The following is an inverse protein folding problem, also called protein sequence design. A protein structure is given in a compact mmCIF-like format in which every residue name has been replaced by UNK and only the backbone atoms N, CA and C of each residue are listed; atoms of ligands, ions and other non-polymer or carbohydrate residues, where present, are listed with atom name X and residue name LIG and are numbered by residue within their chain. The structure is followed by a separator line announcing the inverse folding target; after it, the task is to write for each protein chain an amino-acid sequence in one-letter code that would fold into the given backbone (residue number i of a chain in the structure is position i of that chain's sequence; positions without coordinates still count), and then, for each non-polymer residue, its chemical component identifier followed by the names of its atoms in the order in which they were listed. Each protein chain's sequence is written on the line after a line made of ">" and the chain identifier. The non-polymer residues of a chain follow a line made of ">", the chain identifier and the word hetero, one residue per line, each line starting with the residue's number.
data_IF_882718336956
#
_entry.id   IF_882718336956
#
_cell.length_a   1.000
_cell.length_b   1.000
_cell.length_c   1.000
_cell.angle_alpha   90.00
_cell.angle_beta   90.00
_cell.angle_gamma   90.00
#
_symmetry.space_group_name_H-M   'P 1'
#
loop_
_entity.id
_entity.type
_entity.pdbx_description
1 polymer ?
#
# COMPACT_ATOMS: atom_id res chain seq x y z
N UNK A 1 -34.34 -16.89 -56.70
CA UNK A 1 -34.34 -15.65 -56.69
C UNK A 1 -35.64 -15.35 -56.28
N UNK A 2 -35.70 -14.78 -54.75
CA UNK A 2 -37.13 -14.01 -54.28
C UNK A 2 -36.86 -12.74 -53.60
N UNK A 3 -37.86 -12.09 -53.82
CA UNK A 3 -38.31 -10.53 -54.05
C UNK A 3 -37.87 -9.64 -52.59
N UNK A 4 -37.50 -8.49 -52.42
CA UNK A 4 -36.90 -7.80 -51.45
C UNK A 4 -38.87 -7.19 -51.07
N UNK A 5 -38.95 -7.04 -49.55
CA UNK A 5 -39.76 -6.24 -48.65
C UNK A 5 -39.70 -5.17 -48.58
N UNK A 6 -40.14 -3.84 -48.84
CA UNK A 6 -39.96 -2.59 -48.08
C UNK A 6 -41.50 -2.83 -47.10
N UNK A 7 -41.03 -2.08 -45.69
CA UNK A 7 -41.94 -1.85 -45.08
C UNK A 7 -41.29 -1.07 -44.47
N UNK A 8 -42.54 0.46 -44.53
CA UNK A 8 -42.84 1.96 -44.48
C UNK A 8 -42.54 1.26 -42.86
N UNK A 9 -41.88 3.36 -42.48
CA UNK A 9 -41.98 3.03 -41.26
C UNK A 9 -43.19 4.72 -41.08
N UNK A 10 -43.93 4.45 -39.73
CA UNK A 10 -44.88 4.98 -39.52
C UNK A 10 -44.53 6.31 -38.65
N UNK A 11 -44.58 7.41 -39.10
CA UNK A 11 -44.50 8.64 -37.72
C UNK A 11 -45.45 8.69 -37.31
N UNK A 12 -45.56 8.89 -35.72
CA UNK A 12 -46.56 8.81 -34.38
C UNK A 12 -46.45 10.94 -34.25
N UNK A 13 -47.24 11.39 -34.70
CA UNK A 13 -47.50 12.83 -34.58
C UNK A 13 -47.82 13.04 -32.84
N UNK A 14 -47.29 14.57 -32.47
CA UNK A 14 -47.21 14.60 -31.21
C UNK A 14 -47.26 16.19 -31.45
N UNK A 15 -48.21 16.46 -30.90
CA UNK A 15 -48.99 17.76 -30.05
C UNK A 15 -48.54 18.33 -29.02
N UNK A 16 -48.10 19.53 -28.85
CA UNK A 16 -47.55 19.77 -27.36
C UNK A 16 -48.41 21.43 -27.49
N UNK A 17 -48.89 21.57 -26.41
CA UNK A 17 -49.89 23.18 -26.34
C UNK A 17 -49.07 23.65 -25.51
N UNK A 18 -48.41 24.74 -25.63
CA UNK A 18 -47.37 25.39 -24.40
C UNK A 18 -48.57 25.77 -23.77
N UNK A 19 -48.21 25.94 -22.15
CA UNK A 19 -48.90 26.09 -20.92
C UNK A 19 -47.79 26.90 -20.28
N UNK A 20 -48.00 28.48 -20.16
CA UNK A 20 -47.41 29.09 -19.15
C UNK A 20 -47.53 28.74 -17.74
N UNK A 21 -47.02 28.66 -16.44
CA UNK A 21 -47.20 28.89 -15.32
C UNK A 21 -47.07 30.76 -14.85
N UNK A 22 -48.02 31.30 -14.60
CA UNK A 22 -48.25 32.62 -14.06
C UNK A 22 -48.74 31.85 -12.36
N UNK A 23 -47.42 32.79 -11.84
CA UNK A 23 -47.74 33.40 -10.39
C UNK A 23 -47.86 32.86 -8.85
N UNK A 24 -47.20 33.22 -8.29
CA UNK A 24 -47.22 33.55 -6.62
C UNK A 24 -46.37 34.72 -5.99
N UNK A 25 -46.05 35.70 -6.48
CA UNK A 25 -46.64 36.70 -5.55
C UNK A 25 -46.36 36.50 -3.90
N UNK A 26 -45.07 37.21 -3.58
CA UNK A 26 -45.43 38.58 -2.21
C UNK A 26 -43.78 38.52 -2.01
N UNK A 27 -43.01 39.03 -1.80
CA UNK A 27 -43.01 39.99 -0.35
C UNK A 27 -41.92 41.31 -0.87
N UNK A 28 -42.86 42.80 -0.91
CA UNK A 28 -42.63 43.85 -0.72
C UNK A 28 -42.73 44.21 0.88
N UNK A 29 -42.03 45.20 1.31
CA UNK A 29 -41.97 46.51 0.90
C UNK A 29 -40.83 47.46 1.79
N UNK A 30 -40.21 48.51 0.82
CA UNK A 30 -40.31 49.82 1.56
C UNK A 30 -39.77 50.56 2.45
N UNK A 31 -38.40 51.00 2.81
CA UNK A 31 -38.72 52.49 2.40
C UNK A 31 -37.59 53.38 3.05
N UNK A 32 -36.88 54.27 2.51
CA UNK A 32 -36.25 55.53 2.72
C UNK A 32 -34.73 55.39 2.32
N UNK A 33 -34.34 56.19 1.49
CA UNK A 33 -34.45 57.79 1.86
C UNK A 33 -34.85 58.56 0.44
N UNK A 34 -34.91 59.53 -0.05
CA UNK A 34 -35.57 60.67 -0.42
C UNK A 34 -34.97 60.87 -1.77
N UNK A 35 -36.09 60.90 -2.55
CA UNK A 35 -35.92 61.95 -3.75
C UNK A 35 -35.75 63.12 -3.58
N UNK A 36 -34.47 63.94 -4.23
CA UNK A 36 -34.87 65.44 -4.24
C UNK A 36 -34.72 65.93 -5.89
N UNK A 37 -35.49 66.28 -6.33
CA UNK A 37 -36.27 67.04 -7.54
C UNK A 37 -34.70 67.82 -8.15
N UNK A 38 -33.90 67.55 -8.50
CA UNK A 38 -33.12 68.48 -10.07
C UNK A 38 -32.70 67.96 -11.00
N UNK A 39 -33.57 68.54 -12.16
CA UNK A 39 -33.24 68.03 -13.68
C UNK A 39 -31.80 68.81 -14.50
N UNK A 40 -30.72 68.89 -14.51
CA UNK A 40 -30.53 68.98 -15.36
C UNK A 40 -29.66 68.25 -16.16
N UNK A 41 -29.69 67.39 -17.54
CA UNK A 41 -29.31 66.90 -18.43
C UNK A 41 -28.14 68.05 -19.08
N UNK A 42 -27.47 67.70 -18.26
CA UNK A 42 -25.72 68.55 -19.00
C UNK A 42 -24.81 67.30 -19.38
N UNK A 43 -24.63 66.91 -20.68
CA UNK A 43 -23.40 65.90 -21.18
C UNK A 43 -22.64 66.58 -21.38
N UNK A 44 -21.18 66.17 -20.53
CA UNK A 44 -20.30 66.01 -20.18
C UNK A 44 -19.46 66.30 -21.97
N UNK A 45 -18.68 67.39 -22.11
CA UNK A 45 -18.32 67.33 -23.66
C UNK A 45 -17.06 67.89 -22.78
N UNK A 46 -16.00 66.58 -23.04
CA UNK A 46 -14.44 66.27 -22.62
C UNK A 46 -14.01 67.30 -24.09
N UNK A 47 -13.18 68.34 -23.83
CA UNK A 47 -12.25 69.06 -24.72
C UNK A 47 -11.50 68.05 -25.46
N UNK A 48 -11.58 67.71 -26.87
CA UNK A 48 -10.65 67.26 -27.45
C UNK A 48 -10.14 68.54 -28.35
N UNK A 49 -8.72 68.86 -27.81
CA UNK A 49 -8.27 69.93 -28.65
C UNK A 49 -7.96 70.23 -29.90
N UNK A 50 -8.48 70.94 -30.59
CA UNK A 50 -8.92 71.21 -31.68
C UNK A 50 -7.03 72.69 -31.89
N UNK A 51 -6.39 72.30 -32.39
CA UNK A 51 -5.02 73.14 -32.53
C UNK A 51 -5.50 74.20 -33.19
N UNK A 52 -5.17 75.34 -32.17
CA UNK A 52 -5.72 76.82 -32.77
C UNK A 52 -4.47 77.20 -33.97
N UNK A 53 -5.20 77.05 -35.43
CA UNK A 53 -5.27 77.70 -35.97
C UNK A 53 -5.07 78.96 -35.93
N UNK A 54 -4.27 80.05 -35.44
CA UNK A 54 -4.31 81.59 -35.25
C UNK A 54 -4.43 81.51 -36.70
N UNK A 55 -5.74 81.85 -37.50
CA UNK A 55 -6.11 82.97 -38.76
C UNK A 55 -5.81 84.07 -38.51
N UNK A 56 -4.62 84.75 -38.26
CA UNK A 56 -4.65 86.03 -38.13
C UNK A 56 -5.68 86.77 -39.33
N UNK A 57 -6.64 86.97 -38.83
CA UNK A 57 -7.19 88.10 -39.97
C UNK A 57 -6.50 89.01 -39.72
N UNK A 58 -5.57 88.89 -40.99
CA UNK A 58 -5.43 90.18 -41.99
C UNK A 58 -6.47 91.77 -41.45
N UNK A 59 -5.86 92.40 -40.63
CA UNK A 59 -7.22 94.01 -40.89
C UNK A 59 -6.47 94.61 -41.83
N UNK A 60 -6.52 94.61 -42.91
CA UNK A 60 -5.99 95.12 -44.04
C UNK A 60 -6.77 94.98 -45.16
N UNK A 61 -7.78 95.20 -45.36
CA UNK A 61 -9.00 95.49 -46.19
C UNK A 61 -9.92 96.81 -45.40
N UNK A 62 -9.10 98.04 -45.50
CA UNK A 62 -10.28 99.58 -45.43
C UNK A 62 -11.40 98.91 -46.18
N UNK A 63 -12.36 98.55 -45.66
CA UNK A 63 -13.90 99.22 -46.73
C UNK A 63 -13.58 100.49 -46.58
N UNK A 64 -13.04 100.95 -47.35
CA UNK A 64 -13.40 102.09 -47.93
C UNK A 64 -14.68 102.57 -48.22
N UNK A 65 -15.70 102.68 -47.54
CA UNK A 65 -17.09 103.39 -48.03
C UNK A 65 -16.79 104.50 -48.58
N UNK A 66 -16.87 104.57 -49.83
CA UNK A 66 -16.43 106.25 -50.82
C UNK A 66 -17.64 106.95 -49.91
N UNK A 67 -17.31 107.69 -49.21
CA UNK A 67 -18.00 108.88 -49.16
C UNK A 67 -18.82 109.27 -50.41
N UNK A 68 -20.03 108.93 -50.95
CA UNK A 68 -20.45 109.69 -51.57
C UNK A 68 -20.87 111.04 -50.88
N UNK A 69 -20.41 111.62 -51.03
CA UNK A 69 -21.26 112.81 -51.01
C UNK A 69 -22.53 112.78 -52.57
N UNK A 70 -23.51 113.79 -52.03
CA UNK A 70 -24.75 113.93 -52.67
C UNK A 70 -24.21 114.60 -53.95
N UNK A 71 -23.30 114.66 -54.73
CA UNK A 71 -23.25 114.63 -55.88
C UNK A 71 -24.03 113.88 -57.32
N UNK A 72 -25.35 114.06 -57.19
CA UNK A 72 -26.05 113.22 -58.26
C UNK A 72 -25.31 113.55 -60.03
N UNK A 73 -24.80 112.23 -60.44
CA UNK A 73 -24.19 112.20 -61.56
C UNK A 73 -25.46 112.17 -62.46
N UNK A 74 -26.77 113.08 -62.78
CA UNK A 74 -27.24 113.05 -64.02
C UNK A 74 -26.50 113.45 -65.15
N UNK A 75 -24.98 112.80 -65.56
CA UNK A 75 -24.49 112.78 -66.82
C UNK A 75 -25.77 111.92 -67.42
N UNK A 76 -25.61 112.11 -68.64
CA UNK A 76 -26.62 111.52 -69.72
C UNK A 76 -25.46 110.24 -70.16
N UNK A 77 -25.84 109.28 -69.30
CA UNK A 77 -25.47 108.20 -69.71
C UNK A 77 -26.08 107.89 -70.86
N UNK A 78 -25.76 107.45 -71.90
CA UNK A 78 -26.18 107.57 -73.40
C UNK A 78 -26.97 105.81 -73.45
N UNK A 79 -27.91 105.87 -73.97
CA UNK A 79 -28.43 104.21 -73.88
C UNK A 79 -27.52 102.97 -74.32
N UNK A 80 -26.43 103.40 -74.92
CA UNK A 80 -25.69 102.61 -75.44
C UNK A 80 -24.61 102.00 -73.97
N UNK A 81 -23.96 102.97 -73.31
CA UNK A 81 -23.82 103.32 -72.20
C UNK A 81 -24.32 101.99 -70.94
N UNK A 82 -25.62 102.41 -70.87
CA UNK A 82 -27.09 101.73 -70.13
C UNK A 82 -26.97 100.22 -70.60
N UNK A 83 -26.70 99.96 -71.68
CA UNK A 83 -27.15 98.94 -72.36
C UNK A 83 -25.88 98.27 -71.70
N UNK A 84 -24.98 98.61 -72.11
CA UNK A 84 -23.44 97.57 -72.03
C UNK A 84 -22.84 97.62 -70.56
N UNK A 85 -24.01 98.53 -69.18
CA UNK A 85 -23.55 98.17 -67.62
C UNK A 85 -24.41 97.30 -67.96
N UNK A 86 -26.10 97.11 -68.41
CA UNK A 86 -26.88 95.74 -67.99
C UNK A 86 -26.30 94.33 -68.50
N UNK A 87 -25.61 94.53 -69.69
CA UNK A 87 -25.09 93.43 -70.29
C UNK A 87 -23.88 92.89 -68.99
N UNK A 88 -22.85 94.46 -68.62
CA UNK A 88 -21.87 93.80 -67.61
C UNK A 88 -22.22 92.96 -66.19
N UNK A 89 -23.50 93.46 -66.28
CA UNK A 89 -24.01 92.67 -64.65
C UNK A 89 -24.88 91.61 -64.98
N UNK A 90 -25.12 91.37 -66.48
CA UNK A 90 -25.88 89.91 -67.45
C UNK A 90 -24.56 88.69 -66.80
N UNK A 91 -23.47 89.52 -67.20
CA UNK A 91 -22.76 88.66 -67.28
C UNK A 91 -21.78 88.26 -66.05
N UNK A 92 -22.44 89.19 -64.99
CA UNK A 92 -21.09 89.06 -63.52
C UNK A 92 -22.55 88.41 -63.25
N UNK A 93 -24.00 88.37 -63.25
CA UNK A 93 -24.77 87.48 -62.88
C UNK A 93 -24.53 85.85 -63.09
N UNK A 94 -24.16 85.60 -64.42
CA UNK A 94 -24.22 84.41 -64.93
C UNK A 94 -23.04 84.06 -64.02
N UNK A 95 -21.87 84.63 -64.29
CA UNK A 95 -21.00 84.22 -63.61
C UNK A 95 -20.44 83.72 -61.94
N UNK A 96 -21.36 84.80 -61.27
CA UNK A 96 -21.71 84.60 -59.49
C UNK A 96 -22.52 83.33 -59.66
N UNK A 97 -23.64 83.15 -60.44
CA UNK A 97 -24.37 81.59 -60.83
C UNK A 97 -23.56 79.98 -60.86
N UNK A 98 -22.78 80.73 -61.73
CA UNK A 98 -21.73 79.09 -62.27
C UNK A 98 -21.48 79.26 -60.57
N UNK A 99 -20.24 79.96 -60.76
CA UNK A 99 -19.46 79.66 -59.02
C UNK A 99 -20.33 79.27 -58.01
N UNK A 100 -22.06 79.85 -57.78
CA UNK A 100 -22.65 79.40 -56.75
C UNK A 100 -23.02 77.28 -56.78
N UNK A 101 -23.25 77.59 -58.30
CA UNK A 101 -23.47 76.15 -58.46
C UNK A 101 -22.05 74.93 -58.48
N UNK A 102 -21.25 75.62 -59.10
CA UNK A 102 -19.72 74.94 -58.57
C UNK A 102 -19.37 74.52 -57.05
N UNK A 103 -20.05 75.91 -56.11
CA UNK A 103 -19.56 75.36 -54.87
C UNK A 103 -20.81 74.79 -54.32
N UNK A 104 -21.64 74.77 -54.41
CA UNK A 104 -23.06 73.69 -54.26
C UNK A 104 -22.74 72.47 -54.36
N UNK A 105 -22.00 71.90 -55.70
CA UNK A 105 -21.44 70.34 -56.10
C UNK A 105 -20.30 70.17 -55.06
N UNK A 106 -19.47 71.17 -54.76
CA UNK A 106 -18.58 70.60 -54.25
C UNK A 106 -18.37 70.60 -52.90
N UNK A 107 -19.89 71.34 -52.14
CA UNK A 107 -20.00 70.98 -50.77
C UNK A 107 -21.04 69.67 -50.73
N UNK A 108 -21.42 69.61 -51.27
CA UNK A 108 -21.79 68.14 -51.71
C UNK A 108 -21.20 67.62 -51.18
N UNK A 109 -20.31 67.09 -52.52
CA UNK A 109 -18.86 65.76 -52.55
C UNK A 109 -18.18 66.41 -50.83
N UNK A 110 -17.83 67.50 -50.70
CA UNK A 110 -17.27 67.28 -49.10
C UNK A 110 -17.96 66.37 -48.36
N UNK A 111 -19.29 66.70 -47.90
CA UNK A 111 -20.45 66.17 -47.21
C UNK A 111 -20.20 64.83 -46.94
N UNK A 112 -20.36 63.59 -48.67
CA UNK A 112 -20.44 62.53 -48.72
C UNK A 112 -19.14 62.39 -48.42
N UNK A 113 -18.07 62.53 -48.72
CA UNK A 113 -16.56 62.36 -48.83
C UNK A 113 -16.47 62.27 -46.99
N UNK A 114 -16.93 63.33 -46.26
CA UNK A 114 -17.23 63.08 -44.62
C UNK A 114 -17.96 62.04 -44.21
N UNK A 115 -19.36 61.64 -44.37
CA UNK A 115 -20.06 60.66 -44.33
C UNK A 115 -19.35 59.75 -44.73
N UNK A 116 -18.76 59.15 -45.18
CA UNK A 116 -18.04 57.94 -46.03
C UNK A 116 -16.48 57.61 -44.50
N UNK A 117 -15.85 58.65 -44.37
CA UNK A 117 -14.72 58.73 -43.58
C UNK A 117 -15.43 58.38 -42.18
N UNK A 118 -16.23 59.60 -41.57
CA UNK A 118 -17.24 58.77 -40.44
C UNK A 118 -17.61 57.58 -40.29
N UNK A 119 -17.89 56.60 -41.51
CA UNK A 119 -18.74 55.44 -41.09
C UNK A 119 -17.08 54.48 -41.20
N UNK A 120 -16.29 54.90 -42.27
CA UNK A 120 -14.91 54.22 -42.04
C UNK A 120 -14.55 54.20 -40.40
N UNK A 121 -14.41 55.36 -39.79
CA UNK A 121 -14.04 55.80 -38.25
C UNK A 121 -14.66 54.54 -37.58
N UNK A 122 -16.84 54.51 -37.52
CA UNK A 122 -16.79 53.57 -36.88
C UNK A 122 -16.53 52.57 -37.00
N UNK A 123 -16.55 51.29 -38.38
CA UNK A 123 -16.52 50.81 -38.69
C UNK A 123 -15.03 50.06 -37.98
N UNK A 124 -13.83 51.36 -38.20
CA UNK A 124 -12.35 50.82 -37.47
C UNK A 124 -13.04 50.28 -35.80
N UNK A 125 -13.46 51.57 -35.48
CA UNK A 125 -13.77 51.53 -34.11
C UNK A 125 -14.11 50.04 -33.41
N UNK A 126 -14.95 49.60 -34.44
CA UNK A 126 -15.91 47.97 -33.63
C UNK A 126 -14.94 47.34 -34.03
N UNK A 127 -14.33 47.03 -35.10
CA UNK A 127 -13.00 45.69 -35.42
C UNK A 127 -12.15 46.19 -34.41
N UNK A 128 -11.71 47.55 -33.32
CA UNK A 128 -10.78 48.11 -32.55
C UNK A 128 -11.31 47.28 -31.43
N UNK A 129 -12.83 46.94 -31.11
CA UNK A 129 -13.51 46.46 -29.82
C UNK A 129 -13.69 45.21 -29.84
N UNK A 130 -13.74 44.29 -31.46
CA UNK A 130 -13.50 43.18 -31.34
C UNK A 130 -12.07 42.87 -31.04
N UNK A 131 -11.26 42.56 -31.22
CA UNK A 131 -9.86 43.09 -31.11
C UNK A 131 -9.52 43.12 -29.95
N UNK A 132 -9.39 44.23 -29.20
CA UNK A 132 -9.39 43.93 -27.33
C UNK A 132 -10.24 42.52 -26.63
N UNK A 133 -11.16 42.53 -27.31
CA UNK A 133 -12.27 41.69 -26.76
C UNK A 133 -11.63 40.02 -26.68
N UNK A 134 -11.20 39.91 -28.29
CA UNK A 134 -10.35 38.40 -28.75
C UNK A 134 -8.83 38.57 -27.50
N UNK A 135 -8.03 39.63 -27.15
CA UNK A 135 -7.23 39.56 -26.64
C UNK A 135 -7.30 39.14 -25.24
N UNK A 136 -8.76 39.84 -24.55
CA UNK A 136 -9.13 39.48 -23.08
C UNK A 136 -9.24 37.99 -23.08
N UNK A 137 -9.69 37.39 -24.09
CA UNK A 137 -10.35 35.95 -24.01
C UNK A 137 -9.01 35.04 -23.99
N UNK A 138 -7.83 35.59 -25.05
CA UNK A 138 -6.91 34.87 -25.24
C UNK A 138 -5.83 35.03 -23.82
N UNK A 139 -5.91 36.17 -22.70
CA UNK A 139 -5.06 36.17 -21.98
C UNK A 139 -5.95 35.46 -20.54
N UNK A 140 -7.14 35.56 -20.69
CA UNK A 140 -8.00 34.05 -19.77
C UNK A 140 -7.42 32.80 -19.75
N UNK A 141 -7.26 32.18 -21.28
CA UNK A 141 -6.49 31.21 -21.50
C UNK A 141 -5.68 30.40 -21.22
N UNK A 142 -4.56 31.64 -21.48
CA UNK A 142 -2.73 31.73 -21.63
C UNK A 142 -2.76 31.66 -20.07
N UNK A 143 -3.56 32.32 -19.05
CA UNK A 143 -3.75 31.88 -17.37
C UNK A 143 -4.05 30.79 -17.24
N UNK A 144 -4.56 30.06 -17.00
CA UNK A 144 -5.62 29.18 -17.53
C UNK A 144 -4.66 27.92 -17.73
N UNK A 145 -3.97 27.84 -18.92
CA UNK A 145 -2.63 27.44 -18.98
C UNK A 145 -1.77 26.96 -18.22
N UNK A 146 -0.78 28.17 -17.89
CA UNK A 146 0.41 28.69 -17.06
C UNK A 146 -0.67 27.94 -15.62
N UNK A 147 -1.77 27.85 -15.24
CA UNK A 147 -2.33 27.24 -14.50
C UNK A 147 -2.30 25.83 -14.35
N UNK A 148 -2.42 25.20 -15.26
CA UNK A 148 -2.38 23.86 -15.19
C UNK A 148 -0.93 23.49 -15.98
N UNK A 149 -0.03 23.96 -16.29
CA UNK A 149 1.35 23.90 -16.56
C UNK A 149 1.65 23.63 -15.02
N UNK A 150 1.43 24.39 -13.92
CA UNK A 150 1.81 24.26 -12.61
C UNK A 150 1.30 23.29 -12.13
N UNK A 151 0.55 23.21 -12.13
CA UNK A 151 -0.14 22.19 -11.31
C UNK A 151 0.67 20.32 -12.19
N UNK A 152 0.63 20.17 -13.36
CA UNK A 152 0.93 19.38 -13.61
C UNK A 152 2.78 19.04 -13.56
N UNK A 153 3.35 20.32 -13.49
CA UNK A 153 4.56 20.18 -12.98
C UNK A 153 5.01 19.68 -11.09
N UNK A 154 3.82 20.27 -10.50
CA UNK A 154 3.76 19.48 -9.33
C UNK A 154 3.34 18.20 -8.92
N UNK A 155 2.33 17.81 -10.00
CA UNK A 155 1.95 16.22 -9.98
C UNK A 155 3.18 15.68 -10.69
N UNK A 156 3.81 15.64 -11.09
CA UNK A 156 5.39 14.95 -11.69
C UNK A 156 6.48 14.93 -10.79
N UNK A 157 6.50 16.18 -9.89
CA UNK A 157 7.19 15.98 -8.73
C UNK A 157 7.19 15.06 -7.43
N UNK A 158 5.98 15.27 -7.20
CA UNK A 158 4.92 13.92 -6.21
C UNK A 158 5.36 12.91 -6.80
N UNK A 159 5.27 12.49 -7.85
CA UNK A 159 5.44 11.13 -8.93
C UNK A 159 6.95 11.01 -8.30
N UNK A 160 8.24 11.83 -9.14
CA UNK A 160 9.26 10.99 -8.71
C UNK A 160 9.87 10.98 -7.42
N UNK A 161 9.12 11.80 -6.18
CA UNK A 161 9.33 11.55 -4.96
C UNK A 161 8.88 9.66 -4.70
N UNK A 162 7.56 9.77 -4.81
CA UNK A 162 6.79 8.62 -4.82
C UNK A 162 7.84 7.32 -5.85
N UNK A 163 8.09 7.58 -6.46
CA UNK A 163 9.63 6.25 -7.40
C UNK A 163 10.57 6.18 -6.63
N UNK A 164 11.33 7.69 -5.73
CA UNK A 164 12.09 7.35 -5.09
C UNK A 164 12.70 6.34 -4.16
N UNK A 165 11.34 7.36 -3.36
CA UNK A 165 10.61 6.07 -2.04
C UNK A 165 10.43 4.37 -2.61
N UNK A 166 9.89 4.27 -3.50
CA UNK A 166 9.70 2.81 -4.11
C UNK A 166 10.79 2.13 -4.43
N UNK A 167 11.93 3.26 -5.02
CA UNK A 167 13.11 2.27 -5.50
C UNK A 167 14.15 2.37 -4.20
N UNK A 168 14.11 2.71 -2.95
CA UNK A 168 14.87 2.65 -1.94
C UNK A 168 14.28 1.50 -1.12
N UNK A 169 12.95 1.02 -1.52
CA UNK A 169 12.07 -0.01 -0.65
C UNK A 169 12.72 -1.18 -1.32
N UNK A 170 13.08 -1.65 -2.78
CA UNK A 170 13.50 -2.21 -3.62
C UNK A 170 14.75 -2.48 -3.21
N UNK A 171 15.81 -1.99 -3.30
CA UNK A 171 16.98 -1.85 -2.58
C UNK A 171 17.08 -2.32 -1.13
N UNK A 172 16.40 -2.64 -0.17
CA UNK A 172 16.49 -2.54 1.10
C UNK A 172 16.05 -3.68 0.97
N UNK A 173 14.71 -4.45 0.39
CA UNK A 173 14.38 -6.03 0.26
C UNK A 173 15.31 -6.54 -0.71
N UNK A 174 16.07 -5.96 -1.23
CA UNK A 174 17.30 -7.23 -2.11
C UNK A 174 18.14 -7.24 -1.13
N UNK A 175 18.49 -5.87 0.09
CA UNK A 175 19.90 -6.26 1.03
C UNK A 175 18.71 -7.40 2.13
N UNK A 176 17.85 -7.80 2.55
CA UNK A 176 17.17 -8.22 3.45
C UNK A 176 17.27 -9.69 2.62
N UNK A 177 17.10 -9.88 1.25
CA UNK A 177 17.34 -11.42 0.49
C UNK A 177 18.44 -11.69 0.35
N UNK A 178 19.77 -10.81 0.14
CA UNK A 178 20.91 -11.62 0.48
C UNK A 178 21.10 -12.07 1.59
N UNK A 179 20.74 -11.24 2.85
CA UNK A 179 21.20 -11.50 4.42
C UNK A 179 20.29 -12.96 4.41
N UNK A 180 19.14 -13.25 4.44
CA UNK A 180 18.31 -14.18 4.25
C UNK A 180 18.66 -15.86 2.81
N UNK A 181 19.74 -15.14 1.84
CA UNK A 181 20.07 -16.60 1.09
C UNK A 181 21.41 -17.03 1.80
N UNK A 182 22.28 -15.66 2.41
CA UNK A 182 23.36 -16.35 3.54
C UNK A 182 23.24 -16.96 4.54
N UNK A 183 22.22 -16.69 5.21
CA UNK A 183 21.79 -17.81 6.37
C UNK A 183 21.00 -19.06 5.79
N UNK A 184 20.29 -19.15 4.84
CA UNK A 184 19.97 -20.30 4.34
C UNK A 184 21.29 -21.35 4.08
N UNK A 185 22.06 -20.50 3.15
CA UNK A 185 22.84 -21.37 2.91
C UNK A 185 24.27 -21.83 4.30
N UNK A 186 24.31 -20.91 5.69
CA UNK A 186 24.82 -21.13 6.66
C UNK A 186 23.91 -23.00 7.36
N UNK A 187 22.69 -22.53 7.53
CA UNK A 187 22.03 -23.65 8.20
C UNK A 187 21.90 -25.07 6.79
N UNK A 188 22.13 -24.81 5.91
CA UNK A 188 21.99 -25.65 4.83
C UNK A 188 23.40 -26.90 5.19
N UNK A 189 24.67 -25.83 5.55
CA UNK A 189 25.77 -26.57 6.33
C UNK A 189 26.11 -27.26 7.05
N UNK A 190 24.84 -26.50 8.16
CA UNK A 190 24.83 -26.98 9.75
C UNK A 190 24.15 -28.20 9.70
N UNK A 191 22.86 -28.69 8.52
CA UNK A 191 22.26 -29.63 8.16
C UNK A 191 22.93 -30.95 7.82
N UNK A 192 24.30 -30.52 6.68
CA UNK A 192 24.74 -31.45 6.47
C UNK A 192 25.38 -31.88 7.52
N UNK A 193 26.49 -31.10 7.79
CA UNK A 193 27.19 -31.29 9.11
C UNK A 193 26.94 -32.75 10.15
N UNK A 194 25.67 -31.96 10.55
CA UNK A 194 24.71 -32.94 11.87
C UNK A 194 24.00 -34.38 11.24
N UNK A 195 24.13 -34.41 9.45
CA UNK A 195 23.60 -35.53 8.93
C UNK A 195 25.10 -36.75 8.97
N UNK A 196 26.39 -35.73 8.89
CA UNK A 196 27.77 -36.56 8.83
C UNK A 196 27.48 -37.54 10.61
N UNK A 197 27.18 -36.61 11.39
CA UNK A 197 27.35 -36.77 12.94
C UNK A 197 26.39 -37.64 13.40
N UNK A 198 25.41 -37.99 12.69
CA UNK A 198 23.94 -39.07 13.07
C UNK A 198 24.24 -39.82 12.33
N UNK A 199 25.20 -40.00 10.93
CA UNK A 199 25.77 -41.36 10.16
C UNK A 199 26.54 -41.74 11.00
N UNK A 200 27.91 -41.12 11.62
CA UNK A 200 28.91 -41.52 12.47
C UNK A 200 28.67 -42.33 13.63
N UNK A 201 27.62 -41.36 14.24
CA UNK A 201 26.85 -42.16 15.61
C UNK A 201 26.29 -43.74 15.52
N UNK A 202 25.55 -43.85 14.49
CA UNK A 202 24.65 -44.69 13.70
C UNK A 202 25.43 -46.07 14.07
N UNK A 203 26.75 -45.83 13.21
CA UNK A 203 27.58 -46.85 12.20
C UNK A 203 28.35 -47.20 13.84
N UNK A 204 29.00 -46.50 14.90
CA UNK A 204 29.44 -46.32 16.12
C UNK A 204 28.29 -47.54 17.49
N UNK A 205 27.28 -47.06 17.46
CA UNK A 205 26.05 -47.55 17.96
C UNK A 205 26.19 -49.26 17.17
N UNK A 206 26.16 -49.31 16.28
CA UNK A 206 25.93 -50.59 15.59
C UNK A 206 27.10 -51.42 16.11
N UNK A 207 28.39 -50.89 15.79
CA UNK A 207 29.52 -51.86 15.91
C UNK A 207 29.59 -52.16 17.12
N UNK A 208 29.09 -51.53 18.17
CA UNK A 208 29.64 -51.43 19.42
C UNK A 208 28.14 -52.82 20.13
N UNK A 209 26.78 -52.48 19.51
CA UNK A 209 25.87 -53.35 20.07
C UNK A 209 26.79 -54.94 18.96
N UNK A 210 26.74 -55.06 18.06
CA UNK A 210 27.51 -56.04 17.84
C UNK A 210 28.84 -56.58 18.53
N UNK A 211 29.87 -55.90 19.30
CA UNK A 211 30.37 -56.29 20.06
C UNK A 211 29.92 -56.69 21.45
N UNK A 212 29.36 -56.34 22.05
CA UNK A 212 28.14 -56.69 23.12
C UNK A 212 27.42 -57.75 22.85
N UNK A 213 26.62 -57.99 21.13
CA UNK A 213 26.41 -59.90 21.26
C UNK A 213 27.16 -60.91 21.36
N UNK A 214 28.94 -60.10 20.45
CA UNK A 214 29.83 -61.31 20.47
C UNK A 214 30.69 -61.81 21.53
N UNK A 215 30.30 -60.87 23.09
CA UNK A 215 30.73 -61.19 24.28
C UNK A 215 29.85 -61.37 24.82
N UNK A 216 28.77 -61.39 24.59
CA UNK A 216 27.85 -62.32 25.89
C UNK A 216 27.81 -64.03 24.93
N UNK A 217 27.64 -63.92 23.55
CA UNK A 217 27.87 -65.24 23.25
C UNK A 217 29.25 -65.86 23.55
N UNK A 218 29.82 -65.10 23.76
CA UNK A 218 31.13 -66.06 24.23
C UNK A 218 30.86 -66.39 25.73
N UNK A 219 30.60 -65.90 26.86
CA UNK A 219 30.08 -65.57 27.88
C UNK A 219 29.30 -66.38 28.24
N UNK A 220 28.17 -66.76 27.46
CA UNK A 220 27.35 -67.57 27.07
C UNK A 220 28.00 -69.52 27.18
N UNK A 221 28.86 -69.39 26.22
CA UNK A 221 29.66 -70.51 25.79
C UNK A 221 30.36 -71.17 26.64
N UNK A 222 30.96 -69.97 27.37
CA UNK A 222 32.00 -70.36 28.67
C UNK A 222 31.39 -71.15 29.50
N UNK A 223 30.22 -70.71 29.87
CA UNK A 223 29.43 -70.64 31.12
C UNK A 223 28.79 -72.51 30.54
N UNK A 224 28.44 -72.16 29.65
CA UNK A 224 27.70 -73.82 29.05
C UNK A 224 28.68 -74.85 29.63
N UNK A 225 29.60 -74.54 28.82
CA UNK A 225 31.27 -75.32 28.66
C UNK A 225 31.66 -75.48 30.76
N UNK A 226 31.60 -75.07 31.04
CA UNK A 226 32.08 -74.87 32.50
C UNK A 226 30.62 -75.86 33.33
N UNK A 227 29.41 -75.62 32.69
CA UNK A 227 28.43 -76.10 33.32
C UNK A 227 28.47 -77.75 33.10
N UNK A 228 28.69 -78.14 31.50
CA UNK A 228 28.89 -79.65 31.42
C UNK A 228 29.87 -80.56 32.23
N UNK A 229 31.18 -79.36 32.20
CA UNK A 229 32.29 -79.98 33.07
C UNK A 229 31.53 -80.32 34.17
N UNK A 230 30.89 -79.13 34.95
CA UNK A 230 30.19 -79.47 36.22
C UNK A 230 29.62 -80.92 36.38
N UNK A 231 28.72 -81.17 35.48
CA UNK A 231 27.85 -82.23 35.48
C UNK A 231 28.72 -83.50 35.20
N UNK A 232 29.71 -83.24 34.48
CA UNK A 232 30.52 -84.99 34.17
C UNK A 232 30.84 -84.96 35.04
N UNK A 233 32.01 -83.90 36.17
CA UNK A 233 32.72 -84.25 37.61
C UNK A 233 31.60 -84.67 38.29
N UNK A 234 29.98 -84.24 38.48
CA UNK A 234 28.70 -84.90 39.16
C UNK A 234 28.89 -86.24 39.21
N UNK A 235 28.73 -86.33 37.49
CA UNK A 235 28.66 -87.87 37.24
C UNK A 235 29.80 -88.68 37.80
N UNK A 236 30.69 -88.19 37.74
CA UNK A 236 32.16 -89.44 37.80
C UNK A 236 32.30 -89.41 39.27
N UNK A 237 31.57 -88.60 40.33
CA UNK A 237 31.47 -88.43 42.18
C UNK A 237 30.71 -89.45 42.26
N UNK A 238 29.81 -89.26 41.33
CA UNK A 238 28.45 -90.34 41.88
C UNK A 238 28.53 -91.38 41.38
N UNK A 239 29.71 -91.84 40.44
CA UNK A 239 30.09 -92.80 40.13
C UNK A 239 30.78 -93.71 41.23
N UNK A 240 31.82 -93.03 41.43
CA UNK A 240 32.69 -93.14 42.75
C UNK A 240 32.41 -93.56 43.61
N UNK A 241 31.39 -92.65 44.05
CA UNK A 241 30.20 -93.17 45.78
C UNK A 241 29.75 -94.76 45.43
N UNK A 242 29.01 -94.39 44.25
CA UNK A 242 28.41 -96.10 44.10
C UNK A 242 29.42 -97.20 44.25
N UNK A 243 30.47 -96.81 43.96
CA UNK A 243 31.74 -97.78 43.78
C UNK A 243 31.88 -98.30 44.97
N UNK A 244 32.04 -97.05 45.94
CA UNK A 244 32.33 -97.27 47.62
C UNK A 244 31.55 -97.78 48.42
N UNK A 245 29.94 -97.78 47.68
CA UNK A 245 28.67 -98.50 48.52
C UNK A 245 28.60 -99.33 47.95
N UNK A 246 29.28 -100.05 47.25
CA UNK A 246 29.03 -101.40 46.20
C UNK A 246 30.46 -102.62 46.76
N UNK A 247 31.66 -102.00 47.80
CA UNK A 247 32.19 -102.54 48.03
C UNK A 247 31.73 -103.34 49.27
N UNK A 248 32.46 -105.11 49.29
CA UNK A 248 31.56 -105.52 50.25
C UNK A 248 32.18 -105.14 51.92
N UNK A 249 31.47 -104.73 52.32
CA UNK A 249 31.90 -104.99 53.77
C UNK A 249 32.54 -106.24 54.13
N UNK A 250 33.83 -106.37 54.06
CA UNK A 250 34.59 -107.11 55.49
C UNK A 250 34.12 -107.06 56.49
N UNK A 251 33.23 -107.69 57.60
CA UNK A 251 33.13 -107.76 58.66
C UNK A 251 34.29 -108.85 59.25
N UNK A 252 35.83 -108.15 59.56
CA UNK A 252 36.90 -108.65 60.35
C UNK A 252 36.95 -107.83 61.19
N UNK A 253 36.27 -108.71 62.24
CA UNK A 253 37.09 -108.98 64.03
C UNK A 253 38.81 -109.17 63.73
N UNK A 254 39.28 -108.34 64.29
CA UNK A 254 40.39 -108.36 65.21
C UNK A 254 41.65 -107.36 65.10
N UNK A 255 41.78 -106.63 65.93
CA UNK A 255 42.66 -105.63 66.76
C UNK A 255 43.51 -105.70 65.79
N UNK A 256 44.24 -104.62 65.27
CA UNK A 256 45.52 -103.71 65.38
C UNK A 256 45.10 -102.33 65.14
N UNK A 257 45.94 -101.74 66.11
CA UNK A 257 45.75 -100.38 66.15
C UNK A 257 47.27 -99.97 65.29
N UNK A 258 45.91 -98.84 64.55
CA UNK A 258 46.69 -97.37 63.81
C UNK A 258 45.69 -96.15 63.24
N UNK A 259 46.18 -95.16 63.76
CA UNK A 259 45.24 -94.20 63.53
C UNK A 259 44.30 -93.88 62.97
N UNK A 260 43.00 -93.85 63.06
CA UNK A 260 41.91 -92.75 62.83
C UNK A 260 41.81 -91.74 63.74
N UNK A 261 42.74 -90.77 63.41
CA UNK A 261 42.49 -88.99 64.41
C UNK A 261 41.24 -88.94 62.91
N UNK A 262 39.89 -88.75 64.45
CA UNK A 262 39.03 -88.04 63.74
C UNK A 262 39.98 -86.62 64.01
N UNK A 263 40.32 -86.33 62.58
CA UNK A 263 40.37 -84.66 62.16
C UNK A 263 39.07 -84.09 62.23
N UNK A 264 38.91 -83.52 63.68
CA UNK A 264 37.58 -82.84 63.79
C UNK A 264 38.63 -81.20 63.85
N UNK A 265 39.74 -81.04 63.15
CA UNK A 265 40.29 -79.77 62.97
C UNK A 265 40.39 -79.42 61.98
N UNK A 266 39.88 -79.85 60.79
CA UNK A 266 39.36 -78.91 59.25
C UNK A 266 38.71 -77.59 59.62
N UNK A 267 38.01 -77.69 60.97
CA UNK A 267 37.87 -75.99 60.94
C UNK A 267 38.33 -74.89 61.59
N UNK A 268 39.59 -75.66 61.98
CA UNK A 268 40.65 -74.64 62.66
C UNK A 268 42.06 -74.38 61.96
N UNK A 269 41.36 -74.63 60.33
CA UNK A 269 42.28 -73.66 59.70
C UNK A 269 42.26 -72.27 59.61
N UNK A 270 43.31 -71.52 59.84
CA UNK A 270 43.15 -70.79 60.79
C UNK A 270 43.58 -69.41 59.25
N UNK A 271 44.11 -70.12 58.49
CA UNK A 271 44.15 -69.43 56.97
C UNK A 271 42.79 -69.14 56.51
N UNK A 272 42.13 -70.31 56.40
CA UNK A 272 40.84 -70.24 56.05
C UNK A 272 39.86 -69.21 56.99
N UNK A 273 39.80 -69.60 58.28
CA UNK A 273 39.10 -68.45 59.18
C UNK A 273 39.61 -67.08 58.28
N UNK A 274 41.10 -66.53 58.38
CA UNK A 274 41.38 -65.45 57.70
C UNK A 274 41.40 -64.92 56.64
N UNK A 275 40.73 -65.81 55.74
CA UNK A 275 40.09 -65.25 54.65
C UNK A 275 38.28 -65.19 54.40
N UNK A 276 37.89 -66.29 54.89
CA UNK A 276 36.48 -66.14 55.22
C UNK A 276 36.33 -64.85 56.21
N UNK A 277 37.05 -64.34 56.98
CA UNK A 277 36.74 -63.47 57.84
C UNK A 277 37.46 -62.09 57.38
N UNK A 278 37.98 -61.87 55.86
CA UNK A 278 38.69 -61.24 54.80
C UNK A 278 37.74 -60.74 54.26
N UNK A 279 36.55 -61.66 53.76
CA UNK A 279 35.81 -61.86 52.61
C UNK A 279 34.61 -61.26 53.42
N UNK A 280 34.04 -61.72 54.80
CA UNK A 280 32.81 -60.87 55.54
C UNK A 280 33.35 -59.04 55.79
N UNK A 281 34.47 -59.06 55.91
CA UNK A 281 34.88 -57.65 55.82
C UNK A 281 35.28 -56.80 54.92
N UNK A 282 35.43 -56.98 53.74
CA UNK A 282 35.66 -56.61 52.38
C UNK A 282 34.80 -56.64 51.69
N UNK A 283 33.04 -57.12 51.84
CA UNK A 283 32.16 -56.56 51.14
C UNK A 283 31.97 -55.00 50.35
N UNK A 284 31.93 -55.14 49.50
CA UNK A 284 31.88 -53.57 49.22
C UNK A 284 30.85 -53.37 49.98
N UNK A 285 29.79 -53.37 50.53
CA UNK A 285 28.50 -52.67 51.45
C UNK A 285 29.47 -52.68 52.69
N UNK A 286 30.52 -52.92 53.30
CA UNK A 286 31.09 -52.49 54.20
C UNK A 286 31.98 -50.89 53.92
N UNK A 287 32.29 -50.99 52.31
CA UNK A 287 33.27 -49.51 51.75
C UNK A 287 31.67 -48.73 52.01
N UNK A 288 30.33 -48.96 51.52
CA UNK A 288 29.15 -47.83 51.91
C UNK A 288 29.25 -47.32 52.78
N UNK A 289 29.78 -48.26 54.23
CA UNK A 289 28.95 -47.76 55.43
C UNK A 289 30.46 -46.95 56.16
N UNK A 290 31.41 -46.78 55.44
CA UNK A 290 32.47 -46.12 55.86
C UNK A 290 32.31 -44.49 55.59
N UNK A 291 31.23 -44.43 53.97
CA UNK A 291 31.25 -43.19 54.11
C UNK A 291 30.38 -42.01 55.60
N UNK A 292 31.27 -40.89 55.88
CA UNK A 292 30.65 -40.75 56.79
C UNK A 292 29.21 -39.73 56.45
N UNK A 293 27.87 -40.17 57.26
CA UNK A 293 26.73 -39.78 57.33
C UNK A 293 26.72 -38.10 56.42
N UNK A 294 27.40 -37.61 57.00
CA UNK A 294 27.16 -35.84 56.55
C UNK A 294 27.85 -36.24 55.35
N UNK A 295 28.97 -36.19 54.51
CA UNK A 295 29.06 -37.40 53.37
C UNK A 295 28.19 -37.72 52.35
N UNK A 296 27.66 -38.55 52.87
CA UNK A 296 26.36 -39.54 52.03
C UNK A 296 25.30 -38.33 51.84
N UNK A 297 24.95 -37.94 53.34
CA UNK A 297 23.76 -36.97 52.87
C UNK A 297 23.99 -35.50 51.55
N UNK A 298 25.18 -35.25 51.89
CA UNK A 298 25.91 -33.72 51.30
C UNK A 298 25.17 -34.28 49.25
N UNK A 299 26.09 -35.87 49.10
CA UNK A 299 26.52 -36.40 47.75
C UNK A 299 24.91 -36.67 47.31
N UNK A 300 24.00 -37.15 48.28
CA UNK A 300 22.63 -37.22 47.79
C UNK A 300 21.85 -35.70 47.17
N UNK A 301 22.17 -34.93 48.17
CA UNK A 301 21.37 -33.33 47.79
C UNK A 301 22.32 -32.86 46.66
N UNK A 302 23.60 -33.06 46.55
CA UNK A 302 24.11 -32.36 45.28
C UNK A 302 23.48 -33.63 43.85
N UNK A 303 23.14 -34.48 44.34
CA UNK A 303 22.33 -35.23 42.88
C UNK A 303 21.35 -34.60 42.80
N UNK A 304 20.54 -34.43 44.18
CA UNK A 304 18.79 -33.69 44.29
C UNK A 304 18.84 -32.29 43.83
N UNK A 305 20.32 -31.77 43.99
CA UNK A 305 19.95 -30.44 43.03
C UNK A 305 20.41 -30.22 41.95
N UNK A 306 21.27 -31.05 41.48
CA UNK A 306 21.64 -31.57 40.12
C UNK A 306 20.35 -31.90 38.89
N UNK A 307 19.16 -32.99 39.68
CA UNK A 307 18.58 -33.53 38.63
C UNK A 307 17.33 -32.13 39.37
N UNK A 308 16.95 -31.97 40.03
CA UNK A 308 15.96 -30.57 40.30
C UNK A 308 16.76 -29.24 38.78
N UNK A 309 18.48 -29.09 39.25
CA UNK A 309 18.42 -28.09 38.13
C UNK A 309 18.32 -28.23 36.73
N UNK A 310 19.25 -29.70 36.50
CA UNK A 310 18.83 -29.88 35.32
C UNK A 310 17.48 -30.40 34.58
N UNK A 311 16.54 -30.94 35.50
CA UNK A 311 14.64 -30.83 34.83
C UNK A 311 14.39 -29.61 35.16
N UNK A 312 14.30 -28.85 36.38
CA UNK A 312 13.86 -27.65 35.51
C UNK A 312 14.27 -26.46 35.09
N UNK A 313 15.83 -26.70 34.67
CA UNK A 313 15.96 -25.50 33.45
C UNK A 313 15.20 -26.07 31.77
N UNK A 314 15.23 -27.27 32.28
CA UNK A 314 15.24 -27.99 30.72
C UNK A 314 13.55 -27.98 30.85
N UNK A 315 12.89 -28.61 31.11
CA UNK A 315 11.32 -28.02 31.63
C UNK A 315 10.75 -26.28 31.39
N UNK A 316 11.53 -25.55 32.07
CA UNK A 316 11.22 -24.21 32.16
C UNK A 316 11.13 -24.01 30.80
N UNK A 317 12.57 -24.40 29.96
CA UNK A 317 12.87 -23.45 29.22
C UNK A 317 11.96 -23.86 27.55
N UNK A 318 11.94 -25.25 27.88
CA UNK A 318 11.30 -25.79 26.75
C UNK A 318 9.86 -25.58 26.65
N UNK A 319 9.10 -25.36 27.58
CA UNK A 319 7.94 -24.95 28.03
C UNK A 319 7.45 -23.49 27.91
N UNK A 320 8.35 -22.54 28.13
CA UNK A 320 8.49 -21.51 27.83
C UNK A 320 8.52 -21.22 26.05
N UNK A 321 9.67 -21.66 25.68
CA UNK A 321 9.61 -21.54 24.06
C UNK A 321 8.60 -21.83 22.92
N UNK A 322 7.98 -23.17 23.14
CA UNK A 322 7.18 -23.59 22.60
C UNK A 322 5.75 -22.69 22.73
N UNK A 323 5.22 -22.33 23.63
CA UNK A 323 3.83 -22.22 24.21
C UNK A 323 4.10 -20.69 23.94
N UNK A 324 4.79 -19.79 24.03
CA UNK A 324 4.93 -18.31 23.30
C UNK A 324 4.88 -18.11 21.74
N UNK A 325 5.90 -18.74 21.28
CA UNK A 325 5.99 -18.86 19.71
C UNK A 325 4.71 -18.69 18.90
N UNK A 326 4.05 -20.19 19.24
CA UNK A 326 2.71 -20.41 18.76
C UNK A 326 1.58 -19.02 18.85
N UNK A 327 1.79 -18.87 20.62
CA UNK A 327 0.53 -17.76 21.11
C UNK A 327 0.79 -16.50 20.08
N UNK A 328 2.01 -16.27 19.96
CA UNK A 328 2.25 -14.92 18.95
C UNK A 328 2.07 -15.20 17.50
N UNK A 329 2.25 -16.34 17.18
CA UNK A 329 2.15 -16.60 15.89
C UNK A 329 0.47 -16.58 15.45
N UNK A 330 -0.58 -16.91 16.70
CA UNK A 330 -1.93 -17.22 16.40
C UNK A 330 -2.19 -15.23 16.74
N UNK A 331 -1.96 -14.82 17.65
CA UNK A 331 -2.12 -13.22 17.58
C UNK A 331 -1.89 -12.83 16.67
N UNK A 332 -0.82 -13.09 15.76
CA UNK A 332 -0.65 -11.84 14.62
C UNK A 332 -1.16 -12.09 13.51
N UNK A 333 -1.85 -13.70 13.20
CA UNK A 333 -3.05 -13.88 12.53
C UNK A 333 -3.72 -13.42 12.69
N UNK A 334 -4.73 -13.09 13.63
CA UNK A 334 -5.73 -12.32 14.32
C UNK A 334 -6.06 -10.97 14.13
N UNK A 335 -4.18 -10.29 13.90
CA UNK A 335 -4.09 -9.06 13.83
C UNK A 335 -4.57 -8.49 12.14
N UNK A 336 -3.84 -10.14 11.49
CA UNK A 336 -3.47 -9.55 9.75
C UNK A 336 -4.94 -9.58 9.50
N UNK A 337 -5.92 -10.71 10.15
CA UNK A 337 -6.91 -11.42 9.64
C UNK A 337 -8.61 -10.29 9.91
N UNK A 338 -8.24 -8.95 11.27
CA UNK A 338 -8.93 -7.87 11.25
C UNK A 338 -8.83 -7.11 10.09
N UNK A 339 -7.42 -6.82 9.98
CA UNK A 339 -6.94 -5.74 8.84
C UNK A 339 -7.09 -6.32 7.50
N UNK A 340 -7.57 -7.22 7.20
CA UNK A 340 -8.09 -8.02 5.74
C UNK A 340 -9.39 -7.79 5.96
N UNK A 341 -10.19 -7.64 7.27
CA UNK A 341 -11.68 -7.88 7.41
C UNK A 341 -12.05 -6.05 6.82
N UNK A 342 -11.61 -5.78 7.78
CA UNK A 342 -11.44 -4.08 7.52
C UNK A 342 -11.56 -3.28 6.13
N UNK A 343 -9.97 -4.04 5.37
CA UNK A 343 -9.63 -3.91 3.69
C UNK A 343 -11.12 -4.37 2.80
N UNK A 344 -11.31 -5.50 2.82
CA UNK A 344 -12.71 -6.23 2.48
C UNK A 344 -13.71 -5.34 2.48
N UNK A 345 -14.06 -5.00 3.72
CA UNK A 345 -15.64 -3.85 4.08
C UNK A 345 -15.40 -2.25 3.77
N UNK A 346 -14.00 -1.92 3.37
CA UNK A 346 -13.75 -0.91 2.48
C UNK A 346 -13.84 -0.74 1.05
N UNK A 347 -13.15 -1.78 0.48
CA UNK A 347 -13.37 -2.49 -0.85
C UNK A 347 -15.03 -2.58 -1.35
N UNK A 348 -15.94 -3.05 -0.45
CA UNK A 348 -17.57 -3.10 -0.55
C UNK A 348 -17.90 -1.67 -0.79
N UNK A 349 -17.47 -1.04 0.14
CA UNK A 349 -17.84 0.31 0.18
C UNK A 349 -17.87 1.08 -0.60
N UNK A 350 -16.42 0.77 -1.53
CA UNK A 350 -15.67 1.36 -2.31
C UNK A 350 -16.48 1.20 -3.75
N UNK A 351 -17.04 0.37 -4.29
CA UNK A 351 -17.33 -0.96 -5.22
C UNK A 351 -18.86 0.02 -5.25
N UNK A 352 -19.59 -0.14 -3.88
CA UNK A 352 -21.17 0.74 -3.64
C UNK A 352 -21.28 2.00 -3.95
N UNK A 353 -20.16 2.67 -3.85
CA UNK A 353 -19.88 3.87 -4.09
C UNK A 353 -20.09 4.21 -5.67
N UNK A 354 -19.25 3.49 -5.92
CA UNK A 354 -18.84 3.97 -7.65
C UNK A 354 -19.91 2.90 -8.97
N UNK A 355 -20.56 2.44 -7.72
CA UNK A 355 -21.85 1.61 -8.81
C UNK A 355 -22.82 3.22 -8.42
N UNK A 356 -23.03 3.56 -7.26
CA UNK A 356 -23.84 4.88 -7.13
C UNK A 356 -24.02 5.91 -7.73
N UNK A 357 -22.55 5.75 -8.07
CA UNK A 357 -21.69 7.26 -9.01
C UNK A 357 -22.89 6.99 -10.54
N UNK A 358 -22.58 5.65 -10.83
CA UNK A 358 -23.06 5.48 -12.35
C UNK A 358 -24.47 5.87 -12.31
N UNK A 359 -25.38 5.21 -10.63
CA UNK A 359 -26.78 5.47 -11.15
C UNK A 359 -27.38 6.74 -10.98
N UNK A 360 -26.34 8.24 -10.30
CA UNK A 360 -26.91 8.83 -9.99
C UNK A 360 -26.53 10.12 -11.02
N UNK A 361 -25.60 9.64 -11.97
CA UNK A 361 -25.39 10.57 -13.13
C UNK A 361 -26.60 10.59 -14.47
N UNK A 362 -26.84 12.19 -14.34
CA UNK A 362 -28.11 12.66 -14.80
C UNK A 362 -27.52 12.68 -16.86
N UNK A 363 -26.62 12.98 -16.82
CA UNK A 363 -25.81 12.82 -18.35
C UNK A 363 -25.01 12.18 -18.51
N UNK A 364 -25.47 11.00 -19.70
CA UNK A 364 -24.85 10.09 -19.63
C UNK A 364 -23.51 10.47 -20.59
N UNK A 365 -21.98 10.07 -20.32
CA UNK A 365 -20.87 10.23 -20.85
C UNK A 365 -20.28 8.74 -20.55
N UNK A 366 -20.20 8.14 -21.94
CA UNK A 366 -20.14 7.10 -22.31
C UNK A 366 -18.36 6.66 -21.83
N UNK A 367 -17.70 7.68 -22.22
CA UNK A 367 -15.94 7.35 -22.10
C UNK A 367 -15.80 7.07 -19.96
N UNK A 368 -16.14 7.92 -19.48
CA UNK A 368 -16.79 8.46 -17.55
C UNK A 368 -17.97 6.67 -17.38
N UNK A 369 -18.19 6.34 -18.27
CA UNK A 369 -19.49 5.35 -17.68
C UNK A 369 -18.40 4.33 -17.67
N UNK A 370 -17.39 3.58 -18.74
CA UNK A 370 -16.54 2.79 -19.16
C UNK A 370 -15.19 2.87 -18.43
N UNK A 371 -14.72 4.50 -18.17
CA UNK A 371 -14.32 4.32 -16.76
C UNK A 371 -14.47 3.57 -15.38
N UNK A 372 -15.54 4.18 -15.09
CA UNK A 372 -15.81 3.89 -14.06
C UNK A 372 -16.27 1.86 -13.78
N UNK A 373 -16.30 1.59 -15.07
CA UNK A 373 -16.59 0.39 -15.13
C UNK A 373 -15.39 -0.58 -14.98
N UNK A 374 -14.71 -0.05 -15.14
CA UNK A 374 -13.37 -0.64 -15.02
C UNK A 374 -12.61 -0.33 -13.81
N UNK A 375 -12.35 0.71 -13.31
CA UNK A 375 -12.12 1.01 -11.49
C UNK A 375 -13.38 -0.37 -10.99
N UNK A 376 -14.67 -0.09 -11.36
CA UNK A 376 -15.59 -1.47 -10.18
C UNK A 376 -14.98 -2.77 -10.55
N UNK A 377 -14.20 -3.27 -12.26
CA UNK A 377 -13.94 -4.61 -12.11
C UNK A 377 -12.42 -4.85 -11.63
N UNK A 378 -11.57 -3.87 -11.90
CA UNK A 378 -10.16 -3.88 -10.87
C UNK A 378 -10.63 -3.64 -9.24
N UNK A 379 -11.21 -2.77 -8.78
CA UNK A 379 -11.68 -3.39 -7.41
C UNK A 379 -12.44 -4.77 -6.78
N UNK A 380 -13.42 -5.19 -7.66
CA UNK A 380 -13.92 -6.90 -7.70
C UNK A 380 -12.74 -7.54 -7.63
N UNK A 381 -12.08 -7.35 -8.68
CA UNK A 381 -11.02 -8.27 -8.38
C UNK A 381 -10.00 -8.37 -7.71
N UNK A 382 -9.53 -6.95 -6.39
CA UNK A 382 -9.00 -6.83 -5.35
C UNK A 382 -9.74 -7.63 -4.45
N UNK A 383 -10.89 -7.37 -4.62
CA UNK A 383 -11.66 -7.54 -3.48
C UNK A 383 -12.01 -9.40 -3.27
N UNK A 384 -11.75 -10.15 -4.90
CA UNK A 384 -11.69 -11.17 -4.60
C UNK A 384 -10.06 -12.41 -3.89
N UNK A 385 -9.06 -11.08 -4.76
CA UNK A 385 -7.96 -11.94 -3.37
C UNK A 385 -7.51 -11.51 -2.10
N UNK A 386 -8.34 -10.26 -1.36
CA UNK A 386 -8.76 -10.14 0.03
C UNK A 386 -9.37 -11.33 0.37
N UNK A 387 -10.87 -11.82 -0.35
CA UNK A 387 -11.35 -12.87 0.19
C UNK A 387 -10.72 -13.91 0.27
N UNK A 388 -10.08 -14.29 -0.67
CA UNK A 388 -8.75 -15.30 -0.75
C UNK A 388 -8.16 -15.46 0.30
N UNK A 389 -7.73 -14.64 0.71
CA UNK A 389 -6.52 -14.88 1.97
C UNK A 389 -7.33 -14.43 3.36
N UNK A 390 -8.28 -14.06 3.30
CA UNK A 390 -8.93 -14.37 4.94
C UNK A 390 -9.47 -16.18 4.87
N UNK A 391 -10.00 -16.52 3.50
CA UNK A 391 -10.30 -17.40 4.03
C UNK A 391 -9.17 -18.95 4.13
N UNK A 392 -7.35 -18.73 3.42
CA UNK A 392 -6.11 -19.15 3.52
C UNK A 392 -6.05 -19.02 5.19
N UNK A 393 -6.19 -17.61 5.75
CA UNK A 393 -5.51 -17.40 6.87
C UNK A 393 -6.87 -17.85 8.36
N UNK A 394 -7.80 -17.75 7.75
CA UNK A 394 -9.05 -18.46 8.78
C UNK A 394 -8.96 -20.58 9.05
N UNK A 395 -8.22 -20.58 7.86
CA UNK A 395 -8.06 -22.04 7.44
C UNK A 395 -7.18 -22.59 8.74
N UNK A 396 -6.04 -21.65 8.68
CA UNK A 396 -4.93 -21.66 9.32
C UNK A 396 -4.84 -22.02 10.55
N UNK A 397 -5.88 -21.15 11.62
CA UNK A 397 -6.36 -20.26 12.39
C UNK A 397 -7.02 -22.01 12.87
N UNK A 398 -7.89 -22.73 11.95
CA UNK A 398 -8.79 -24.32 12.19
C UNK A 398 -7.81 -25.29 12.43
N UNK A 399 -6.99 -25.36 11.22
CA UNK A 399 -6.05 -26.20 11.74
C UNK A 399 -5.01 -26.47 12.23
N UNK A 400 -5.06 -25.58 14.02
CA UNK A 400 -4.20 -25.25 14.77
C UNK A 400 -4.48 -26.05 16.08
N UNK A 401 -3.79 -27.31 15.75
CA UNK A 401 -4.04 -28.39 17.23
C UNK A 401 -3.95 -28.04 18.46
N UNK A 402 -3.17 -26.55 19.12
CA UNK A 402 -3.18 -25.85 19.83
C UNK A 402 -3.96 -25.09 20.36
N UNK A 403 -5.13 -24.54 19.64
CA UNK A 403 -6.20 -23.56 20.06
C UNK A 403 -7.33 -24.88 21.02
N UNK A 404 -6.84 -26.21 20.96
CA UNK A 404 -8.24 -26.80 21.59
C UNK A 404 -7.57 -27.22 22.72
N UNK A 405 -6.13 -27.06 22.86
CA UNK A 405 -4.96 -27.37 24.65
C UNK A 405 -5.12 -26.86 25.13
N UNK A 406 -5.65 -25.64 25.26
CA UNK A 406 -6.04 -24.94 26.53
C UNK A 406 -7.51 -25.46 27.25
N UNK A 407 -7.46 -26.76 27.44
CA UNK A 407 -8.19 -27.55 28.98
C UNK A 407 -7.04 -27.24 30.08
N UNK A 408 -7.12 -25.84 30.77
CA UNK A 408 -6.87 -25.63 31.68
C UNK A 408 -5.63 -26.82 32.92
N UNK A 409 -5.13 -27.64 32.74
CA UNK A 409 -5.33 -28.38 34.56
C UNK A 409 -5.30 -27.70 35.61
N UNK A 410 -5.83 -26.94 36.01
CA UNK A 410 -5.99 -25.76 37.09
C UNK A 410 -7.21 -26.93 37.60
N UNK A 411 -7.85 -27.82 37.71
CA UNK A 411 -8.29 -28.87 38.99
C UNK A 411 -7.31 -28.93 40.41
N UNK A 412 -6.88 -27.53 41.00
CA UNK A 412 -6.86 -28.21 42.07
C UNK A 412 -8.21 -28.31 42.99
N UNK A 413 -8.98 -29.61 42.71
CA UNK A 413 -9.58 -30.19 43.37
C UNK A 413 -9.52 -31.90 43.28
N UNK A 414 -8.74 -32.13 44.29
CA UNK A 414 -8.95 -33.16 45.02
C UNK A 414 -8.61 -32.66 46.22
N UNK A 415 -9.21 -32.77 47.47
CA UNK A 415 -9.17 -33.24 48.59
C UNK A 415 -10.06 -34.30 48.75
#
# INVERSE_FOLDING_TARGET
>A
MQKQHLNYILTPSSNSITKTPEKAINTSPFRGCSFSDKQSMTPNKQYIGYPHIQQTINQNIQHQFPYYENASPFSHETKEQLMQRILNLEDNLKAINKKYDQLKDDLEKERYKKYDTDRCYQQLFQRYQDQESELLKHQSVAKSIENMYKQVQKELQEYKEKLNVRNNEIQELKTIQEKFQKIMKLKEREINEFKIKLLQEKNLGAQENERLVQEFNQTYRDLTQQNDQLLQENSELKSIILEFDNQPQTISTNKQSENFQYNQDSLNDQELRQIVQQYLTNNEEYLLNKIPENQFRKSVQIMKEIFHTVTSKNSKEIKSLQFQEYKQINEEIEINLQELKKKRDFLIKEIKYKMDEIVKTKEFNLMKFNEILREIEELKKKLLTVENLIQEMEQSLMLNPHRNSCVSFDNQEFL
#
